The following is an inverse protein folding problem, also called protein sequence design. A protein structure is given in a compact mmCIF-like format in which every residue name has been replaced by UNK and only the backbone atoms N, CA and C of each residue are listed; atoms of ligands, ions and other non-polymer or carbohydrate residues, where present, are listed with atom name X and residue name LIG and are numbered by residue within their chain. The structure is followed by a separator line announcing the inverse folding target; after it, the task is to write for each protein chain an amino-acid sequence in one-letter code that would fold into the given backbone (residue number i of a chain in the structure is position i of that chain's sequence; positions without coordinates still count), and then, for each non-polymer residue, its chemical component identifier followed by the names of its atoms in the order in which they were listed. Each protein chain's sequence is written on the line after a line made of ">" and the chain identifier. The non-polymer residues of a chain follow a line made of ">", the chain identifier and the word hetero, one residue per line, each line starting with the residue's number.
data_IF_741757748215
#
_entry.id   IF_741757748215
#
_cell.length_a   1.000
_cell.length_b   1.000
_cell.length_c   1.000
_cell.angle_alpha   90.00
_cell.angle_beta   90.00
_cell.angle_gamma   90.00
#
_symmetry.space_group_name_H-M   'P 1'
#
loop_
_entity.id
_entity.type
_entity.pdbx_description
1 polymer ?
#
# COMPACT_ATOMS: atom_id res chain seq x y z
N UNK A 1 16.22 -14.87 2.39
CA UNK A 1 16.71 -12.99 1.73
C UNK A 1 18.18 -12.78 2.68
N UNK A 2 18.26 -13.36 4.16
CA UNK A 2 19.74 -12.56 4.67
C UNK A 2 20.61 -14.00 4.28
N UNK A 3 20.53 -15.45 4.24
CA UNK A 3 21.06 -16.54 3.80
C UNK A 3 21.22 -16.21 2.49
N UNK A 4 20.72 -16.14 1.69
CA UNK A 4 21.35 -15.43 0.01
C UNK A 4 22.08 -14.49 -0.09
N UNK A 5 22.07 -13.46 0.63
CA UNK A 5 22.93 -12.11 0.77
C UNK A 5 24.09 -12.17 1.03
N UNK A 6 24.04 -12.97 2.10
CA UNK A 6 25.12 -12.99 3.21
C UNK A 6 25.79 -14.78 3.63
N UNK A 7 25.90 -15.05 2.64
CA UNK A 7 26.37 -16.48 2.80
C UNK A 7 27.15 -17.16 3.55
N UNK A 8 28.53 -16.41 3.59
CA UNK A 8 29.82 -16.20 3.80
C UNK A 8 29.92 -16.27 5.36
N UNK A 9 29.01 -15.21 5.90
CA UNK A 9 28.57 -15.56 7.32
C UNK A 9 27.77 -15.46 8.11
N UNK A 10 26.66 -16.62 7.44
CA UNK A 10 25.82 -17.87 7.95
C UNK A 10 26.97 -19.07 8.21
N UNK A 11 27.25 -19.31 7.38
CA UNK A 11 28.44 -20.43 7.71
C UNK A 11 29.22 -20.11 8.78
N UNK A 12 29.53 -19.39 9.45
CA UNK A 12 30.03 -19.15 10.60
C UNK A 12 29.43 -18.86 12.16
N UNK A 13 27.80 -19.09 11.93
CA UNK A 13 26.77 -18.76 12.56
C UNK A 13 26.56 -20.00 13.48
N UNK A 14 27.14 -20.31 14.53
CA UNK A 14 26.32 -22.03 14.94
C UNK A 14 24.84 -22.29 15.65
N UNK A 15 24.24 -20.88 15.91
CA UNK A 15 22.59 -20.70 15.66
C UNK A 15 22.44 -19.57 14.81
N UNK A 16 21.23 -20.03 14.10
CA UNK A 16 20.87 -18.70 13.90
C UNK A 16 19.06 -19.04 13.75
N UNK A 17 18.48 -18.05 14.46
CA UNK A 17 17.23 -17.67 14.76
C UNK A 17 16.31 -16.37 14.30
N UNK A 18 15.61 -16.82 13.56
CA UNK A 18 14.60 -15.75 12.74
C UNK A 18 13.29 -15.54 13.54
N UNK A 19 13.46 -14.75 14.41
CA UNK A 19 11.71 -13.82 15.09
C UNK A 19 11.60 -12.76 14.22
N UNK A 20 9.96 -12.98 13.46
CA UNK A 20 9.30 -12.38 12.44
C UNK A 20 8.47 -11.50 13.40
N UNK A 21 8.66 -10.34 12.57
CA UNK A 21 7.78 -8.94 13.28
C UNK A 21 6.33 -9.37 13.32
N UNK A 22 5.55 -8.49 14.26
CA UNK A 22 4.41 -8.61 14.17
C UNK A 22 4.03 -7.43 13.96
N UNK A 23 2.50 -6.91 14.24
CA UNK A 23 1.84 -5.50 14.19
C UNK A 23 1.10 -5.84 15.42
N UNK A 24 0.50 -4.04 15.94
CA UNK A 24 -0.49 -4.40 16.85
C UNK A 24 -2.14 -4.82 16.40
N UNK A 25 -2.48 -5.89 16.59
CA UNK A 25 -3.75 -6.50 16.06
C UNK A 25 -4.81 -5.64 16.79
N UNK A 26 -4.39 -5.30 18.14
CA UNK A 26 -5.50 -4.05 19.00
C UNK A 26 -5.86 -2.55 17.94
N UNK A 27 -4.60 -2.25 17.55
CA UNK A 27 -4.54 -1.20 17.16
C UNK A 27 -5.01 -1.27 15.46
N UNK A 28 -4.94 -2.19 15.12
CA UNK A 28 -5.30 -2.21 13.29
C UNK A 28 -6.87 -3.50 13.63
N UNK A 29 -7.42 -3.04 14.18
CA UNK A 29 -9.00 -3.51 14.30
C UNK A 29 -10.04 -3.15 13.95
N UNK A 30 -10.65 -2.81 12.29
CA UNK A 30 -11.50 -2.72 12.16
C UNK A 30 -13.35 -2.09 12.53
N UNK A 31 -13.08 -3.28 13.93
CA UNK A 31 -14.26 -3.06 14.62
C UNK A 31 -13.95 -2.01 15.89
N UNK A 32 -12.75 -1.58 15.94
CA UNK A 32 -12.67 -0.17 17.03
C UNK A 32 -12.44 1.01 16.37
N UNK A 33 -13.01 1.01 14.89
CA UNK A 33 -13.31 2.44 13.97
C UNK A 33 -14.72 2.63 13.92
N UNK A 34 -15.00 3.88 14.59
CA UNK A 34 -16.05 4.46 14.94
C UNK A 34 -16.82 5.31 12.95
N UNK A 35 -17.80 4.65 13.01
CA UNK A 35 -18.50 5.20 11.35
C UNK A 35 -17.96 7.02 11.53
N UNK A 36 -18.26 7.71 12.41
CA UNK A 36 -17.50 9.12 12.03
C UNK A 36 -16.92 9.73 11.96
N UNK A 37 -15.55 8.51 12.30
CA UNK A 37 -14.08 9.13 11.88
C UNK A 37 -13.48 8.52 9.96
N UNK A 38 -14.77 7.45 9.62
CA UNK A 38 -14.59 7.16 7.99
C UNK A 38 -15.18 8.19 7.46
N UNK A 39 -16.32 8.81 8.05
CA UNK A 39 -17.30 10.02 7.53
C UNK A 39 -16.18 11.27 7.00
N UNK A 40 -15.66 11.76 8.69
CA UNK A 40 -14.60 12.80 8.93
C UNK A 40 -13.79 12.55 8.26
N UNK A 41 -13.02 11.64 7.45
CA UNK A 41 -11.69 11.01 6.79
C UNK A 41 -12.21 11.61 5.27
N UNK A 42 -13.35 11.02 5.09
CA UNK A 42 -13.60 11.06 3.66
C UNK A 42 -13.89 12.58 3.36
N UNK A 43 -15.15 13.52 4.38
CA UNK A 43 -15.35 14.52 4.05
C UNK A 43 -13.79 15.43 3.58
N UNK A 44 -13.08 15.22 4.60
CA UNK A 44 -11.82 16.06 4.61
C UNK A 44 -10.82 16.13 3.60
N UNK A 45 -11.06 14.90 2.74
CA UNK A 45 -10.61 14.45 1.41
C UNK A 45 -11.42 15.05 0.34
N UNK A 46 -12.59 15.51 0.38
CA UNK A 46 -13.74 16.01 -0.56
C UNK A 46 -14.27 14.18 -1.64
N UNK A 47 -14.03 12.97 -0.61
CA UNK A 47 -14.35 11.98 -1.69
C UNK A 47 -15.66 11.45 -1.40
N UNK A 48 -16.23 11.35 -2.50
CA UNK A 48 -17.45 10.84 -2.47
C UNK A 48 -17.63 9.92 -2.22
N UNK A 49 -18.83 9.43 -0.92
CA UNK A 49 -18.87 7.68 -0.21
C UNK A 49 -19.50 6.80 -0.94
N UNK A 50 -19.72 6.83 -2.70
CA UNK A 50 -19.89 5.97 -3.17
C UNK A 50 -18.67 5.60 -4.58
N UNK A 51 -17.87 6.06 -4.21
CA UNK A 51 -16.23 5.99 -5.28
C UNK A 51 -15.77 4.89 -4.04
N UNK A 52 -14.89 3.59 -4.73
CA UNK A 52 -14.36 2.64 -4.28
C UNK A 52 -12.86 3.21 -4.36
N UNK A 53 -12.39 3.27 -2.84
CA UNK A 53 -11.58 3.76 -2.37
C UNK A 53 -9.45 2.68 -2.87
N UNK A 54 -8.89 3.21 -3.89
CA UNK A 54 -7.72 2.45 -3.74
C UNK A 54 -6.86 2.38 -2.98
N UNK A 55 -6.12 2.70 -1.85
CA UNK A 55 -4.72 2.66 -1.15
C UNK A 55 -3.62 2.29 -1.53
N UNK A 56 -2.48 3.06 -1.66
CA UNK A 56 -1.22 2.88 -1.70
C UNK A 56 -0.87 3.32 -0.46
N UNK A 57 -0.79 2.85 0.61
CA UNK A 57 0.45 3.40 1.43
C UNK A 57 1.93 2.94 1.57
N UNK A 58 2.85 4.31 1.63
CA UNK A 58 4.55 4.03 1.54
C UNK A 58 4.62 5.31 0.93
N UNK A 59 5.84 5.56 1.96
CA UNK A 59 6.92 6.77 1.06
C UNK A 59 7.09 6.97 0.07
N UNK A 60 7.10 8.00 -0.48
CA UNK A 60 7.10 8.60 -1.99
C UNK A 60 8.62 7.80 -2.46
N UNK A 61 8.97 6.88 -2.84
CA UNK A 61 10.46 6.28 -2.93
C UNK A 61 10.01 5.70 -4.44
N UNK A 62 11.46 5.40 -5.40
CA UNK A 62 10.70 4.66 -6.96
C UNK A 62 11.11 3.23 -6.60
N UNK A 63 11.66 2.28 -5.20
CA UNK A 63 11.65 1.39 -4.98
C UNK A 63 10.43 0.81 -3.93
N UNK A 64 9.40 1.86 -4.09
CA UNK A 64 7.96 1.23 -3.73
C UNK A 64 6.83 1.26 -4.76
N UNK A 65 6.97 1.58 -6.08
CA UNK A 65 6.38 0.79 -7.22
C UNK A 65 5.33 2.23 -7.36
N UNK A 66 5.32 3.49 -6.67
CA UNK A 66 4.40 4.28 -7.59
C UNK A 66 3.72 4.07 -8.76
N UNK A 67 4.56 4.21 -9.44
CA UNK A 67 4.51 4.40 -11.23
C UNK A 67 3.91 3.50 -11.53
N UNK A 68 3.69 1.97 -11.30
CA UNK A 68 3.21 0.92 -11.76
C UNK A 68 2.02 1.12 -11.03
N UNK A 69 1.75 1.41 -10.10
CA UNK A 69 0.55 1.78 -9.49
C UNK A 69 -0.44 3.11 -10.22
N UNK A 70 0.29 3.82 -10.62
CA UNK A 70 -0.22 4.98 -11.24
C UNK A 70 -0.44 4.60 -13.05
N UNK A 71 0.60 3.52 -13.87
CA UNK A 71 0.17 3.04 -15.06
C UNK A 71 -1.24 1.79 -14.49
N UNK A 72 -1.46 1.23 -13.66
CA UNK A 72 -2.12 0.46 -13.39
C UNK A 72 -3.76 0.72 -13.16
N UNK A 73 -3.41 2.16 -12.86
CA UNK A 73 -4.93 2.85 -12.70
C UNK A 73 -5.01 3.13 -13.92
N UNK A 74 -4.27 3.71 -14.90
CA UNK A 74 -4.44 4.77 -16.23
C UNK A 74 -5.31 3.09 -16.91
N UNK A 75 -4.79 1.67 -16.70
CA UNK A 75 -5.23 0.61 -17.47
C UNK A 75 -7.09 0.25 -16.96
N UNK A 76 -6.56 0.58 -15.91
CA UNK A 76 -8.37 0.60 -15.09
C UNK A 76 -9.34 1.04 -15.18
N UNK A 77 -9.15 2.39 -15.71
CA UNK A 77 -10.03 3.63 -16.53
C UNK A 77 -9.64 3.26 -17.72
N UNK A 78 -8.90 3.10 -19.07
CA UNK A 78 -8.80 3.07 -20.24
C UNK A 78 -9.33 1.67 -20.97
N UNK A 79 -8.51 0.70 -20.48
CA UNK A 79 -8.37 -1.04 -20.63
C UNK A 79 -10.01 -1.63 -20.38
N UNK A 80 -10.14 -1.37 -18.78
CA UNK A 80 -11.32 -2.19 -18.25
C UNK A 80 -12.56 -1.55 -18.18
N UNK A 81 -12.33 0.38 -18.13
CA UNK A 81 -13.57 1.12 -18.32
C UNK A 81 -14.15 1.67 -17.31
N UNK A 82 -13.10 0.78 -15.97
CA UNK A 82 -13.99 1.42 -14.47
C UNK A 82 -13.45 2.72 -13.96
N UNK A 83 -14.33 3.43 -14.41
CA UNK A 83 -14.24 5.01 -13.50
C UNK A 83 -14.71 5.36 -11.74
N UNK A 84 -15.46 4.51 -11.48
CA UNK A 84 -16.00 5.01 -9.96
C UNK A 84 -14.57 4.48 -8.72
N UNK A 85 -13.43 5.26 -8.88
CA UNK A 85 -12.52 4.68 -7.85
C UNK A 85 -12.11 6.16 -7.52
N UNK A 86 -11.41 6.21 -6.95
CA UNK A 86 -10.47 7.16 -6.05
C UNK A 86 -9.13 6.62 -5.68
N UNK A 87 -7.68 6.73 -5.79
CA UNK A 87 -6.53 6.33 -5.47
C UNK A 87 -6.26 7.04 -4.81
N UNK A 88 -5.76 6.70 -3.68
CA UNK A 88 -4.38 7.70 -2.53
C UNK A 88 -3.34 7.33 -2.44
N UNK A 89 -2.52 7.74 -2.57
CA UNK A 89 -1.26 7.66 -2.68
C UNK A 89 -0.47 8.23 -0.70
N UNK A 90 -0.49 7.81 0.54
CA UNK A 90 -0.61 7.94 1.39
C UNK A 90 1.02 7.55 1.82
N UNK A 91 2.13 8.77 1.87
CA UNK A 91 2.33 8.81 2.00
C UNK A 91 3.88 10.36 2.33
N UNK A 92 4.59 10.50 3.24
CA UNK A 92 5.76 10.98 2.81
C UNK A 92 6.67 11.18 1.22
N UNK A 93 6.76 12.32 1.06
CA UNK A 93 8.14 12.37 -0.40
C UNK A 93 9.51 12.47 0.79
N UNK A 94 9.50 12.78 2.01
CA UNK A 94 10.75 12.78 2.84
C UNK A 94 11.54 14.02 1.82
N UNK A 95 11.42 14.97 1.38
CA UNK A 95 12.01 15.83 0.52
C UNK A 95 12.59 15.22 -0.94
N UNK A 96 11.87 13.89 -1.33
CA UNK A 96 12.25 14.00 -2.91
C UNK A 96 10.94 14.70 -3.55
N UNK A 97 11.16 15.78 -4.07
CA UNK A 97 10.35 16.62 -4.19
C UNK A 97 10.86 16.38 -5.85
N UNK A 98 11.78 15.70 -6.22
CA UNK A 98 11.69 15.07 -8.01
C UNK A 98 11.13 14.25 -8.44
N UNK A 99 10.97 13.08 -7.40
CA UNK A 99 10.14 11.94 -7.57
C UNK A 99 8.91 12.21 -7.57
N UNK A 100 8.26 12.96 -6.88
CA UNK A 100 6.64 13.61 -6.23
C UNK A 100 6.63 14.56 -7.85
N UNK A 101 7.22 15.18 -8.49
CA UNK A 101 6.83 15.93 -9.56
C UNK A 101 7.02 14.66 -10.66
N UNK A 102 7.74 13.77 -10.66
CA UNK A 102 7.64 12.61 -11.71
C UNK A 102 6.60 12.17 -11.82
N UNK A 103 5.88 11.82 -10.28
CA UNK A 103 4.33 11.49 -10.52
C UNK A 103 3.08 12.24 -11.07
N UNK A 104 3.01 13.50 -10.33
CA UNK A 104 2.34 14.01 -10.46
C UNK A 104 2.46 14.12 -12.25
N UNK A 105 3.29 14.80 -13.32
CA UNK A 105 3.57 14.51 -14.94
C UNK A 105 2.70 13.27 -15.18
N UNK A 106 3.29 11.87 -14.77
CA UNK A 106 2.50 10.94 -15.05
C UNK A 106 0.82 10.53 -14.96
N UNK A 107 0.29 11.01 -13.76
CA UNK A 107 -1.02 11.36 -13.37
C UNK A 107 -1.71 12.76 -14.52
N UNK A 108 -1.27 13.51 -14.68
CA UNK A 108 -1.29 14.42 -15.56
C UNK A 108 -1.03 14.11 -17.10
N UNK A 109 -0.74 13.07 -17.55
CA UNK A 109 -0.26 12.80 -18.21
C UNK A 109 -1.66 11.37 -18.87
N UNK A 110 -1.61 10.52 -18.12
CA UNK A 110 -2.77 10.01 -18.07
C UNK A 110 -4.11 10.85 -17.71
N UNK A 111 -4.05 11.99 -17.08
CA UNK A 111 -5.54 12.55 -16.73
C UNK A 111 -6.20 11.79 -15.73
N UNK A 112 -5.64 11.40 -14.92
CA UNK A 112 -6.00 10.79 -13.30
C UNK A 112 -5.79 12.10 -12.76
N UNK A 113 -6.18 13.24 -12.77
CA UNK A 113 -6.26 14.67 -11.80
C UNK A 113 -7.55 14.32 -11.08
N UNK A 114 -8.40 13.74 -11.55
CA UNK A 114 -9.75 13.86 -10.42
C UNK A 114 -9.83 12.60 -9.72
N UNK A 115 -8.70 11.31 -10.13
CA UNK A 115 -9.14 10.19 -9.64
C UNK A 115 -7.70 9.56 -8.33
N UNK A 116 -6.73 10.51 -8.44
CA UNK A 116 -5.69 10.36 -7.85
C UNK A 116 -5.42 11.69 -6.98
N UNK A 117 -5.01 11.27 -5.68
CA UNK A 117 -4.73 12.19 -4.55
C UNK A 117 -3.69 11.50 -3.83
N UNK A 118 -2.60 12.30 -3.14
CA UNK A 118 -1.89 12.77 -2.64
C UNK A 118 -2.01 13.11 -1.23
N UNK A 119 -1.79 12.12 0.15
CA UNK A 119 -2.01 12.13 1.38
C UNK A 119 -0.79 11.97 1.97
N UNK A 120 -0.03 12.92 2.32
CA UNK A 120 0.83 13.04 3.34
C UNK A 120 1.28 12.33 4.58
N UNK A 121 0.17 12.36 5.20
CA UNK A 121 -0.18 11.58 6.56
C UNK A 121 -1.48 11.11 6.54
N UNK A 122 -2.46 10.21 7.40
CA UNK A 122 -3.33 10.05 7.67
C UNK A 122 -3.14 10.56 9.20
N UNK A 123 -4.71 10.74 9.90
CA UNK A 123 -4.84 11.40 11.21
C UNK A 123 -4.24 9.55 12.09
N UNK A 124 -5.00 9.07 11.25
CA UNK A 124 -5.08 7.42 11.64
C UNK A 124 -4.72 5.86 10.38
N UNK A 125 -3.89 5.60 10.34
CA UNK A 125 -3.78 4.33 9.78
C UNK A 125 -5.12 3.17 9.56
N UNK A 126 -5.45 3.08 10.86
CA UNK A 126 -6.72 2.30 10.30
C UNK A 126 -7.83 2.98 9.84
N UNK A 127 -8.32 4.31 10.08
CA UNK A 127 -8.92 4.71 9.55
C UNK A 127 -8.94 5.07 7.96
N UNK A 128 -7.64 5.05 7.76
CA UNK A 128 -7.36 4.94 6.20
C UNK A 128 -7.67 3.79 5.34
N UNK A 129 -7.43 2.94 5.97
CA UNK A 129 -7.44 1.30 5.74
C UNK A 129 -8.91 0.73 5.77
N UNK A 130 -9.40 1.45 6.81
CA UNK A 130 -11.26 0.83 7.26
C UNK A 130 -11.67 1.53 5.66
N UNK A 131 -11.52 2.80 5.32
CA UNK A 131 -12.66 3.34 4.40
C UNK A 131 -12.26 3.02 2.96
N UNK A 132 -11.33 2.43 2.52
CA UNK A 132 -10.32 1.72 1.28
C UNK A 132 -11.04 -0.05 1.27
N UNK A 133 -11.53 0.14 -0.16
CA UNK A 133 -11.90 -1.16 -0.54
C UNK A 133 -10.55 -2.15 -0.73
N UNK A 134 -9.77 -1.84 -1.54
CA UNK A 134 -8.33 -2.67 -1.59
C UNK A 134 -7.03 -1.70 -1.18
N UNK A 135 -6.53 -2.52 -0.75
CA UNK A 135 -4.80 -1.96 -0.26
C UNK A 135 -4.03 -2.21 -1.61
N UNK A 136 -2.98 -1.49 -1.57
CA UNK A 136 -1.76 -1.93 -2.87
C UNK A 136 -0.24 -1.73 -2.52
N UNK A 137 0.42 -2.68 -2.57
CA UNK A 137 1.94 -2.76 -2.60
C UNK A 137 2.88 -3.26 -3.72
N UNK A 138 2.59 -2.28 -4.32
CA UNK A 138 3.45 -2.24 -5.44
C UNK A 138 5.04 -2.13 -5.76
N UNK A 139 6.10 -2.91 -4.22
CA UNK A 139 7.02 -2.25 -4.12
C UNK A 139 8.16 -3.32 -5.12
N UNK A 140 8.92 -2.98 -6.18
CA UNK A 140 9.74 -3.43 -6.72
C UNK A 140 10.85 -3.93 -6.20
N UNK A 141 11.06 -3.20 -4.92
CA UNK A 141 12.63 -4.31 -4.35
C UNK A 141 11.99 -4.99 -3.21
N UNK A 142 12.77 -6.21 -2.59
CA UNK A 142 12.24 -6.87 -1.79
C UNK A 142 12.25 -6.11 -0.75
N UNK A 143 10.65 -6.13 0.22
CA UNK A 143 10.17 -5.80 1.86
C UNK A 143 10.90 -6.74 2.77
N UNK A 144 11.81 -6.51 3.65
CA UNK A 144 12.08 -7.15 4.97
C UNK A 144 10.89 -8.20 5.19
N UNK A 145 10.04 -7.18 5.83
CA UNK A 145 8.53 -7.82 6.23
C UNK A 145 7.12 -7.96 5.59
N UNK A 146 7.26 -6.76 4.94
CA UNK A 146 5.57 -6.51 4.46
C UNK A 146 4.52 -6.41 5.24
N UNK A 147 4.94 -4.97 6.19
CA UNK A 147 4.29 -4.51 7.38
C UNK A 147 2.22 -3.90 6.52
N UNK A 148 2.11 -3.22 4.99
CA UNK A 148 1.03 -3.23 4.49
C UNK A 148 0.54 -4.22 4.58
N UNK A 149 1.04 -5.50 3.92
CA UNK A 149 -0.07 -7.06 3.80
C UNK A 149 -0.27 -7.16 5.27
N UNK A 150 0.31 -6.98 6.17
CA UNK A 150 -0.11 -7.70 7.78
C UNK A 150 -0.80 -6.60 8.25
N UNK A 151 -1.21 -5.57 8.21
CA UNK A 151 -1.95 -4.44 8.53
C UNK A 151 -3.21 -4.53 7.75
N UNK A 152 -3.69 -4.37 6.36
CA UNK A 152 -4.45 -4.70 5.60
C UNK A 152 -5.12 -6.00 6.10
N UNK A 153 -4.37 -6.99 6.22
CA UNK A 153 -5.30 -8.20 6.55
C UNK A 153 -5.94 -8.18 7.88
N UNK A 154 -4.85 -7.53 8.87
CA UNK A 154 -5.39 -7.47 10.21
C UNK A 154 -6.69 -6.25 10.33
N UNK A 155 -6.92 -5.24 9.00
CA UNK A 155 -8.05 -4.78 8.93
C UNK A 155 -8.95 -5.40 8.34
N UNK A 156 -9.27 -6.65 7.67
CA UNK A 156 -9.88 -6.98 7.08
C UNK A 156 -10.28 -6.57 5.55
N UNK A 157 -9.29 -6.25 4.73
CA UNK A 157 -8.77 -5.64 3.70
C UNK A 157 -8.30 -6.36 2.74
N UNK A 158 -8.67 -6.60 1.20
CA UNK A 158 -8.17 -7.06 -0.06
C UNK A 158 -6.72 -6.16 -0.32
N UNK A 159 -5.72 -7.22 -0.09
CA UNK A 159 -4.34 -6.67 -0.46
C UNK A 159 -3.73 -7.17 -1.43
N UNK A 160 -3.32 -6.46 -2.80
CA UNK A 160 -2.96 -6.91 -4.30
C UNK A 160 -1.66 -5.88 -3.64
N UNK A 161 -0.46 -7.12 -3.51
CA UNK A 161 1.28 -6.97 -3.84
C UNK A 161 1.99 -7.56 -4.40
N UNK A 162 3.50 -6.92 -5.08
CA UNK A 162 4.37 -7.31 -5.56
C UNK A 162 4.83 -9.39 -4.90
N UNK A 163 4.85 -10.11 -5.74
CA UNK A 163 5.73 -11.27 -5.76
C UNK A 163 7.14 -11.38 -5.32
N UNK A 164 7.57 -10.59 -4.03
CA UNK A 164 8.97 -10.57 -3.67
C UNK A 164 8.98 -10.43 -2.47
N UNK A 165 10.12 -10.18 -2.20
CA UNK A 165 10.06 -10.40 -0.67
C UNK A 165 9.31 -10.67 0.66
N UNK A 166 9.00 -10.00 1.65
CA UNK A 166 8.14 -10.33 3.11
C UNK A 166 6.75 -10.35 2.49
N UNK A 167 6.40 -10.13 1.38
CA UNK A 167 4.83 -10.04 0.90
C UNK A 167 4.63 -11.76 0.64
N UNK A 168 5.88 -12.35 -0.07
CA UNK A 168 5.80 -13.87 -0.17
C UNK A 168 5.40 -14.59 1.25
N UNK A 169 5.78 -14.08 2.62
CA UNK A 169 5.83 -14.75 3.27
C UNK A 169 4.78 -14.44 4.27
N UNK A 170 3.69 -12.97 4.69
CA UNK A 170 3.01 -12.51 4.95
C UNK A 170 1.55 -12.78 3.86
N UNK A 171 1.63 -12.98 2.57
CA UNK A 171 0.43 -13.18 1.74
C UNK A 171 0.39 -14.81 1.34
N UNK A 172 -0.90 -15.07 1.46
CA UNK A 172 -1.29 -16.45 0.93
C UNK A 172 -2.22 -16.44 -0.16
N UNK A 173 -1.22 -16.46 -1.54
CA UNK A 173 -2.29 -16.20 -2.82
C UNK A 173 -3.48 -16.60 -3.15
N UNK A 174 -4.36 -15.99 -3.44
CA UNK A 174 -5.78 -16.37 -3.83
C UNK A 174 -6.57 -16.58 -2.03
N UNK A 175 -5.72 -15.73 -1.31
CA UNK A 175 -6.75 -16.93 0.40
C UNK A 175 -6.44 -15.48 1.17
N UNK A 176 -5.93 -14.62 1.08
CA UNK A 176 -5.72 -13.67 1.84
C UNK A 176 -5.47 -12.46 1.47
N UNK A 177 -4.72 -12.59 0.40
CA UNK A 177 -4.66 -11.31 -0.65
C UNK A 177 -3.86 -11.60 -1.94
N UNK A 178 -3.59 -11.13 -2.83
CA UNK A 178 -3.59 -11.26 -4.78
C UNK A 178 -2.01 -11.41 -4.50
N UNK A 179 -1.14 -11.86 -5.22
CA UNK A 179 0.58 -11.63 -5.72
C UNK A 179 0.55 -11.81 -6.91
N UNK A 180 1.47 -10.28 -7.40
CA UNK A 180 1.46 -10.12 -8.73
C UNK A 180 3.20 -9.96 -9.38
#
# INVERSE_FOLDING_TARGET
>A
HIKEKYPEYISKIKKFLVIFRGINTEYYDPDNIKEAERIKFLKKLNIDANKKIILMPGRLTEWKGQEIFIEALNDLKTKFGYKNFIAILLGSDQGRKIYKKKLIRLIERFRLNNEVIFLEHAPSMPVAYSVSSVIVSASIEPEAFGRISVEAQSMKKPIVASDIGGSRETIVDNKTGLLF
#
